data_IF_532450694789
#
_entry.id   IF_532450694789
#
_cell.length_a   1.000
_cell.length_b   1.000
_cell.length_c   1.000
_cell.angle_alpha   90.00
_cell.angle_beta   90.00
_cell.angle_gamma   90.00
#
_symmetry.space_group_name_H-M   'P 1'
#
loop_
_entity.id
_entity.type
_entity.pdbx_description
1 polymer ?
#
# COMPACT_ATOMS: atom_id res chain seq x y z
N UNK A 1 -30.37 8.14 -9.13
CA UNK A 1 -30.40 8.72 -7.22
C UNK A 1 -28.97 8.48 -7.05
N UNK A 2 -28.16 9.02 -6.43
CA UNK A 2 -26.69 8.60 -6.51
C UNK A 2 -26.59 7.96 -5.32
N UNK A 3 -26.35 6.36 -5.51
CA UNK A 3 -25.98 5.36 -4.15
C UNK A 3 -26.28 6.39 -3.23
N UNK A 4 -26.17 5.42 -2.03
CA UNK A 4 -25.70 5.60 -0.37
C UNK A 4 -24.11 5.55 -0.48
N UNK A 5 -23.53 6.32 -0.46
CA UNK A 5 -22.23 6.57 -0.54
C UNK A 5 -21.60 6.11 0.79
N UNK A 6 -21.03 5.05 0.66
CA UNK A 6 -20.63 4.22 1.35
C UNK A 6 -18.92 3.50 1.25
N UNK A 7 -17.97 4.61 1.88
CA UNK A 7 -16.67 4.46 1.90
C UNK A 7 -15.76 3.23 2.96
N UNK A 8 -15.40 2.74 2.28
CA UNK A 8 -14.01 1.68 2.50
C UNK A 8 -12.57 2.62 3.00
N UNK A 9 -11.92 1.58 4.41
CA UNK A 9 -10.63 1.92 4.41
C UNK A 9 -10.10 1.44 2.90
N UNK A 10 -9.13 2.32 2.04
CA UNK A 10 -8.25 2.09 0.81
C UNK A 10 -7.03 1.69 1.62
N UNK A 11 -6.12 2.43 2.11
CA UNK A 11 -4.89 2.82 2.71
C UNK A 11 -4.75 3.53 4.45
N UNK A 12 -4.13 2.79 4.86
CA UNK A 12 -3.62 3.96 6.37
C UNK A 12 -2.08 3.36 6.76
N UNK A 13 -1.42 4.52 7.84
CA UNK A 13 -0.06 4.80 8.45
C UNK A 13 -0.28 5.10 9.61
N UNK A 14 -0.03 4.35 10.48
CA UNK A 14 0.60 4.96 11.75
C UNK A 14 2.01 5.74 12.10
N UNK A 15 1.67 6.63 12.78
CA UNK A 15 3.41 6.90 13.39
C UNK A 15 3.74 6.95 14.69
N UNK A 16 2.34 6.66 15.60
CA UNK A 16 2.63 6.54 16.73
C UNK A 16 0.90 6.25 17.46
N UNK A 17 0.74 5.54 18.62
CA UNK A 17 -0.35 5.53 19.37
C UNK A 17 -1.31 6.44 18.75
N UNK A 18 -1.27 7.47 18.98
CA UNK A 18 -2.34 9.10 18.91
C UNK A 18 -2.16 9.81 17.90
N UNK A 19 -0.97 9.09 16.41
CA UNK A 19 -0.70 10.00 15.13
C UNK A 19 -0.81 9.11 14.41
N UNK A 20 -2.08 8.86 13.70
CA UNK A 20 -2.59 8.19 12.38
C UNK A 20 -3.26 8.83 11.26
N UNK A 21 -2.88 8.12 10.16
CA UNK A 21 -3.24 8.54 8.73
C UNK A 21 -4.71 7.63 8.59
N UNK A 22 -6.18 7.99 7.84
CA UNK A 22 -6.78 6.95 7.35
C UNK A 22 -7.39 7.37 6.05
N UNK A 23 -7.42 6.40 5.01
CA UNK A 23 -7.94 7.24 3.74
C UNK A 23 -8.99 6.00 3.71
N UNK A 24 -10.14 7.23 3.02
CA UNK A 24 -12.19 6.03 3.27
C UNK A 24 -12.45 6.59 1.41
N UNK A 25 -12.85 5.60 0.61
CA UNK A 25 -12.96 5.80 -0.86
C UNK A 25 -13.85 4.92 -1.27
N UNK A 26 -14.24 5.12 -2.43
CA UNK A 26 -15.67 4.23 -2.80
C UNK A 26 -14.44 4.11 -4.48
N UNK A 27 -14.58 2.62 -4.57
CA UNK A 27 -13.63 2.48 -6.40
C UNK A 27 -15.18 2.70 -7.29
N UNK A 28 -15.29 3.90 -7.55
CA UNK A 28 -15.75 4.51 -8.61
C UNK A 28 -15.11 5.43 -9.88
N UNK A 29 -15.28 4.68 -11.21
CA UNK A 29 -14.14 5.19 -12.03
C UNK A 29 -14.72 6.88 -12.73
N UNK A 30 -15.88 7.01 -12.49
CA UNK A 30 -16.39 8.35 -13.43
C UNK A 30 -16.60 9.42 -11.85
N UNK A 31 -16.70 9.28 -10.63
CA UNK A 31 -16.83 9.94 -9.62
C UNK A 31 -15.60 9.65 -8.13
N UNK A 32 -14.17 9.42 -9.06
CA UNK A 32 -13.16 9.58 -7.84
C UNK A 32 -13.01 10.20 -7.07
N UNK A 33 -13.41 9.93 -5.46
CA UNK A 33 -13.19 10.72 -4.37
C UNK A 33 -12.53 9.77 -3.14
N UNK A 34 -11.99 10.50 -2.27
CA UNK A 34 -11.00 9.79 -1.39
C UNK A 34 -11.35 10.98 0.15
N UNK A 35 -11.61 10.67 1.03
CA UNK A 35 -11.98 11.10 2.37
C UNK A 35 -10.20 10.71 3.29
N UNK A 36 -9.32 11.75 3.44
CA UNK A 36 -8.80 12.12 3.83
C UNK A 36 -9.19 12.09 5.12
N UNK A 37 -8.23 11.17 6.65
CA UNK A 37 -8.54 11.59 7.91
C UNK A 37 -7.33 11.52 9.15
N UNK A 38 -6.77 12.33 9.50
CA UNK A 38 -5.54 12.73 9.99
C UNK A 38 -6.15 12.48 11.71
N UNK A 39 -5.31 11.52 12.54
CA UNK A 39 -6.13 11.95 13.94
C UNK A 39 -4.73 11.98 14.69
N UNK A 40 -4.68 12.95 15.66
CA UNK A 40 -3.82 13.43 16.39
C UNK A 40 -4.35 13.87 17.99
N UNK A 41 -4.33 13.01 18.93
CA UNK A 41 -4.73 13.35 20.14
C UNK A 41 -4.16 13.79 21.03
N UNK A 42 -3.38 14.55 20.68
CA UNK A 42 -2.45 15.92 21.53
C UNK A 42 -3.64 17.44 21.46
N UNK A 43 -4.69 17.32 20.18
CA UNK A 43 -5.79 18.11 19.79
C UNK A 43 -7.14 17.79 21.01
N UNK A 44 -8.05 18.83 21.01
CA UNK A 44 -9.26 18.22 21.57
C UNK A 44 -10.35 18.30 20.60
N UNK A 45 -9.97 18.85 19.48
CA UNK A 45 -10.53 18.10 18.16
C UNK A 45 -9.49 17.05 17.75
N UNK A 46 -9.53 16.00 17.78
CA UNK A 46 -8.27 15.11 17.10
C UNK A 46 -8.52 14.73 15.96
N UNK A 47 -9.27 14.75 15.11
CA UNK A 47 -9.86 14.79 13.74
C UNK A 47 -9.54 15.85 12.75
N UNK A 48 -8.65 15.69 11.98
CA UNK A 48 -8.82 16.52 10.80
C UNK A 48 -9.14 16.12 9.10
N UNK A 49 -10.23 16.06 8.51
CA UNK A 49 -10.92 16.04 7.61
C UNK A 49 -10.11 16.55 6.22
N UNK A 50 -10.08 16.04 5.15
CA UNK A 50 -9.71 16.92 3.53
C UNK A 50 -10.12 15.84 3.08
N UNK A 51 -10.65 16.38 1.80
CA UNK A 51 -11.24 15.78 0.61
C UNK A 51 -10.76 15.90 -0.14
N UNK A 52 -10.20 15.22 -1.40
CA UNK A 52 -9.79 15.04 -2.98
C UNK A 52 -10.99 14.62 -3.60
N UNK A 53 -10.95 14.72 -5.11
CA UNK A 53 -11.30 13.91 -6.50
C UNK A 53 -10.59 13.37 -6.55
N UNK A 54 -9.98 12.44 -6.01
CA UNK A 54 -8.78 11.08 -6.36
C UNK A 54 -9.00 10.32 -5.73
N UNK A 55 -8.72 8.91 -6.20
CA UNK A 55 -8.25 7.88 -5.32
C UNK A 55 -7.05 7.75 -4.61
N UNK A 56 -6.90 7.58 -3.67
CA UNK A 56 -5.50 7.77 -2.90
C UNK A 56 -5.49 6.44 -3.15
N UNK A 57 -4.36 6.06 -3.08
CA UNK A 57 -3.44 4.31 -3.04
C UNK A 57 -2.61 4.11 -2.03
N UNK A 58 -2.08 5.20 -1.71
CA UNK A 58 -0.99 5.20 -0.42
C UNK A 58 -0.68 5.94 0.53
N UNK A 59 -0.45 5.74 1.73
CA UNK A 59 0.24 6.99 2.66
C UNK A 59 1.29 6.57 3.59
N UNK A 60 1.83 7.29 3.90
CA UNK A 60 3.14 7.08 4.81
C UNK A 60 3.80 8.69 5.02
N UNK A 61 4.50 7.84 6.48
CA UNK A 61 4.98 8.82 7.06
C UNK A 61 6.18 9.94 6.57
N UNK A 62 6.15 11.02 6.59
CA UNK A 62 7.43 11.87 5.75
C UNK A 62 7.76 13.42 6.76
N UNK A 63 8.72 13.70 6.75
CA UNK A 63 9.28 15.13 7.17
C UNK A 63 9.91 15.35 8.37
N UNK A 64 10.69 16.25 8.35
CA UNK A 64 11.55 16.47 9.79
C UNK A 64 10.43 17.02 11.16
N UNK A 65 11.05 15.91 11.90
CA UNK A 65 11.18 16.33 13.34
C UNK A 65 11.31 18.06 13.42
N UNK A 66 10.81 19.18 13.09
CA UNK A 66 11.36 20.51 13.65
C UNK A 66 11.45 20.39 15.36
N UNK A 67 12.57 21.04 15.33
CA UNK A 67 12.64 21.23 17.18
C UNK A 67 11.67 21.98 17.67
N UNK A 68 11.00 21.24 18.12
CA UNK A 68 9.75 21.60 19.21
C UNK A 68 8.57 21.61 18.35
N UNK A 69 8.31 21.48 17.10
CA UNK A 69 6.58 20.64 16.43
C UNK A 69 7.16 19.34 16.44
N UNK A 70 5.57 18.66 16.50
CA UNK A 70 5.49 17.49 16.00
C UNK A 70 5.84 17.30 14.60
N UNK A 71 7.16 17.26 14.31
CA UNK A 71 7.76 16.97 12.66
C UNK A 71 7.63 15.97 11.87
N UNK A 72 6.84 14.75 12.19
CA UNK A 72 6.55 13.75 11.14
C UNK A 72 4.68 14.08 10.35
N UNK A 73 4.90 14.77 9.34
CA UNK A 73 3.68 14.71 8.32
C UNK A 73 3.62 13.37 8.00
N UNK A 74 2.27 13.39 6.76
CA UNK A 74 1.73 12.19 6.17
C UNK A 74 2.15 12.83 4.62
N UNK A 75 2.70 12.06 3.92
CA UNK A 75 2.95 12.01 2.38
C UNK A 75 1.72 11.06 1.87
N UNK A 76 1.02 11.15 1.24
CA UNK A 76 -0.30 10.35 0.52
C UNK A 76 -0.41 10.48 -1.18
N UNK A 77 -0.67 9.52 -1.96
CA UNK A 77 0.00 9.28 -3.15
C UNK A 77 -1.28 8.64 -3.83
N UNK A 78 -2.05 9.97 -4.76
CA UNK A 78 -3.13 9.28 -5.66
C UNK A 78 -2.84 8.26 -6.72
N UNK A 79 -3.62 7.64 -7.18
CA UNK A 79 -3.41 6.36 -8.54
C UNK A 79 -3.01 7.01 -9.34
N UNK A 80 -3.27 8.29 -10.27
CA UNK A 80 -2.35 9.83 -10.77
C UNK A 80 -1.74 10.40 -10.71
N UNK A 81 -0.78 9.94 -9.49
CA UNK A 81 0.55 9.97 -9.54
C UNK A 81 0.49 11.92 -8.49
N UNK A 82 -0.72 12.59 -7.98
CA UNK A 82 -0.77 13.38 -7.21
C UNK A 82 0.40 12.60 -5.80
N UNK A 83 0.75 13.69 -5.20
CA UNK A 83 1.47 13.28 -3.76
C UNK A 83 1.16 14.79 -2.91
N UNK A 84 0.19 14.39 -2.18
CA UNK A 84 -0.84 15.53 -0.71
C UNK A 84 0.48 15.22 0.55
N UNK A 85 0.41 16.24 0.83
CA UNK A 85 1.32 16.21 2.47
C UNK A 85 0.51 16.70 2.71
N UNK A 86 0.11 16.61 4.32
CA UNK A 86 -0.21 16.92 5.53
C UNK A 86 -0.06 17.96 6.36
N UNK A 87 1.08 18.51 6.17
CA UNK A 87 1.29 20.06 6.37
C UNK A 87 0.29 21.12 6.53
N UNK A 88 0.71 22.31 7.21
CA UNK A 88 -0.55 23.53 6.91
C UNK A 88 -0.77 23.99 5.04
N UNK A 89 -1.69 23.95 4.80
CA UNK A 89 -1.73 24.24 3.61
C UNK A 89 -2.22 23.57 2.37
N UNK A 90 -2.01 21.87 3.15
CA UNK A 90 -2.01 21.11 2.10
C UNK A 90 -1.59 20.50 1.27
N UNK A 91 -0.34 21.41 0.69
CA UNK A 91 0.52 20.81 -0.23
C UNK A 91 0.14 20.02 -1.49
N UNK A 92 0.27 20.26 -2.64
CA UNK A 92 0.37 18.79 -3.33
C UNK A 92 1.44 19.19 -4.88
N UNK A 93 2.56 18.07 -5.11
CA UNK A 93 2.94 18.08 -6.08
C UNK A 93 2.44 16.99 -7.05
N UNK A 94 2.98 17.18 -8.64
CA UNK A 94 2.71 15.63 -9.33
C UNK A 94 4.11 15.08 -9.92
N UNK A 95 3.88 13.85 -10.16
CA UNK A 95 4.86 12.90 -10.39
C UNK A 95 4.74 13.33 -12.20
N UNK A 96 5.16 14.08 -12.35
CA UNK A 96 5.24 14.31 -14.21
C UNK A 96 5.38 12.85 -14.77
N UNK A 97 4.77 12.49 -15.86
CA UNK A 97 4.55 11.30 -16.55
C UNK A 97 3.71 10.04 -16.16
N UNK A 98 3.06 10.23 -14.72
CA UNK A 98 2.63 9.45 -13.93
C UNK A 98 0.73 9.24 -14.37
N UNK A 99 0.12 8.53 -13.88
CA UNK A 99 -1.11 8.65 -13.69
C UNK A 99 -1.71 7.72 -14.96
N UNK A 100 -3.18 7.88 -15.27
CA UNK A 100 -3.96 7.17 -16.50
C UNK A 100 -4.42 8.28 -16.94
N UNK A 101 -5.11 8.86 -16.40
CA UNK A 101 -6.01 10.09 -17.37
C UNK A 101 -5.60 11.33 -17.07
N UNK A 102 -4.43 11.69 -16.05
CA UNK A 102 -3.38 12.98 -16.59
C UNK A 102 -3.04 13.43 -17.74
N UNK A 103 -2.88 14.59 -17.90
CA UNK A 103 -2.92 15.24 -19.51
C UNK A 103 -1.27 14.63 -19.58
N UNK A 104 -0.36 14.45 -18.46
CA UNK A 104 0.81 14.31 -18.55
C UNK A 104 1.08 13.12 -18.63
N UNK A 105 -0.19 11.67 -18.70
CA UNK A 105 0.20 10.70 -18.58
C UNK A 105 1.22 10.08 -19.44
N UNK A 106 2.41 8.93 -19.11
CA UNK A 106 3.33 8.25 -20.32
C UNK A 106 2.44 6.92 -20.73
N UNK A 107 1.40 6.13 -20.47
CA UNK A 107 0.51 5.07 -20.77
C UNK A 107 1.46 4.14 -19.93
N UNK A 108 2.09 4.16 -18.66
CA UNK A 108 2.34 3.23 -18.13
C UNK A 108 1.62 2.87 -17.13
N UNK A 109 0.35 3.52 -17.05
CA UNK A 109 -0.38 3.51 -15.59
C UNK A 109 -0.45 4.43 -14.33
N UNK A 110 -1.05 3.22 -13.37
CA UNK A 110 -1.44 3.87 -12.27
C UNK A 110 -0.25 3.81 -11.22
N UNK A 111 -0.21 4.44 -9.99
CA UNK A 111 0.33 4.43 -8.73
C UNK A 111 -0.33 3.82 -7.73
N UNK A 112 0.68 2.73 -6.98
CA UNK A 112 -0.26 2.13 -6.22
C UNK A 112 0.72 2.59 -4.51
N UNK A 113 1.86 2.57 -4.37
CA UNK A 113 2.96 2.57 -3.73
C UNK A 113 3.57 3.58 -3.02
N UNK A 114 3.26 3.80 -1.73
CA UNK A 114 4.53 4.95 -1.32
C UNK A 114 5.26 4.23 0.37
N UNK A 115 6.81 4.96 -0.23
CA UNK A 115 7.43 4.83 0.88
C UNK A 115 8.72 5.74 1.28
N UNK A 116 9.01 5.86 2.47
CA UNK A 116 10.14 7.27 2.89
C UNK A 116 10.96 6.82 3.55
N UNK A 117 12.02 7.15 3.52
CA UNK A 117 13.20 6.65 4.15
C UNK A 117 13.88 8.27 3.87
N UNK A 118 13.89 9.36 5.41
CA UNK A 118 13.95 9.99 6.38
C UNK A 118 13.62 11.71 5.37
N UNK A 119 13.85 12.30 4.76
CA UNK A 119 13.67 13.18 3.57
C UNK A 119 13.35 12.48 1.73
N UNK A 120 13.31 11.14 1.48
CA UNK A 120 13.20 10.85 0.58
C UNK A 120 12.03 9.94 0.25
N UNK A 121 11.12 10.27 -0.56
CA UNK A 121 10.23 9.61 -1.10
C UNK A 121 10.20 8.59 -2.46
N UNK A 122 9.59 7.46 -1.97
CA UNK A 122 9.54 6.56 -3.73
C UNK A 122 8.19 6.64 -3.28
N UNK A 123 7.68 6.49 -4.50
CA UNK A 123 6.57 6.26 -5.24
C UNK A 123 6.76 4.87 -6.43
N UNK A 124 5.59 3.94 -6.83
CA UNK A 124 5.68 2.55 -7.60
C UNK A 124 4.06 2.42 -7.65
N UNK A 125 4.42 1.89 -9.42
CA UNK A 125 3.11 1.49 -9.72
C UNK A 125 3.66 0.70 -10.88
N UNK A 126 2.33 0.26 -11.74
CA UNK A 126 2.42 -0.33 -13.54
C UNK A 126 3.37 -0.48 -14.00
N UNK A 127 4.18 -1.39 -14.65
CA UNK A 127 4.90 -1.03 -15.80
C UNK A 127 5.87 -0.62 -15.19
N UNK A 128 6.60 -1.19 -14.08
CA UNK A 128 7.84 -1.14 -13.62
C UNK A 128 7.76 0.64 -13.38
N UNK A 129 7.11 1.00 -13.36
CA UNK A 129 7.30 2.71 -12.99
C UNK A 129 7.67 2.95 -11.35
N UNK A 130 8.56 3.38 -11.14
CA UNK A 130 9.57 3.91 -9.87
C UNK A 130 10.33 4.98 -9.72
N UNK A 131 9.64 5.68 -9.07
CA UNK A 131 10.20 7.44 -8.60
C UNK A 131 10.70 8.24 -7.67
N UNK A 132 11.72 8.62 -7.29
CA UNK A 132 12.53 9.56 -6.41
C UNK A 132 12.02 10.76 -6.21
N UNK A 133 12.04 10.52 -5.33
CA UNK A 133 11.61 12.68 -4.29
C UNK A 133 12.91 12.63 -3.73
N UNK A 134 13.91 13.64 -3.67
CA UNK A 134 15.21 13.70 -2.92
C UNK A 134 14.47 14.73 -2.08
N UNK A 135 15.44 15.68 -0.76
CA UNK A 135 15.72 16.95 -0.85
C UNK A 135 15.15 18.40 -0.99
N UNK A 136 15.73 18.20 -2.74
CA UNK A 136 14.91 19.49 -3.15
C UNK A 136 13.59 19.43 -3.76
N UNK A 137 13.00 18.54 -3.28
CA UNK A 137 11.37 18.30 -4.10
C UNK A 137 11.27 17.87 -5.20
N UNK A 138 12.10 17.35 -5.67
CA UNK A 138 11.98 17.21 -7.89
C UNK A 138 11.57 15.55 -7.48
N UNK A 139 10.67 15.28 -7.98
CA UNK A 139 10.50 14.25 -8.50
C UNK A 139 10.95 13.25 -9.90
N UNK A 140 12.00 12.05 -9.63
CA UNK A 140 12.68 11.43 -10.76
C UNK A 140 12.12 10.13 -10.93
N UNK A 141 12.41 10.00 -12.67
CA UNK A 141 12.41 8.46 -12.63
C UNK A 141 13.26 7.75 -12.13
N UNK A 142 13.17 6.46 -11.04
CA UNK A 142 14.43 6.18 -10.56
C UNK A 142 14.12 4.63 -11.12
N UNK A 143 15.43 4.34 -12.20
CA UNK A 143 15.44 2.89 -12.47
C UNK A 143 15.54 2.95 -13.92
N UNK A 144 14.95 4.09 -14.48
CA UNK A 144 15.43 4.09 -15.96
C UNK A 144 16.50 4.30 -16.42
N UNK A 145 17.08 3.12 -17.28
CA UNK A 145 18.18 3.48 -17.64
C UNK A 145 19.07 2.54 -17.16
N UNK A 146 18.52 1.99 -15.61
CA UNK A 146 19.48 0.90 -14.63
C UNK A 146 19.32 -0.42 -15.12
N UNK A 147 20.73 -0.74 -15.13
CA UNK A 147 20.49 -2.25 -15.35
C UNK A 147 19.57 -3.18 -14.26
N UNK A 148 19.53 -4.42 -15.37
CA UNK A 148 18.06 -5.03 -14.59
C UNK A 148 16.85 -4.73 -14.63
N UNK A 149 16.40 -3.21 -14.96
CA UNK A 149 15.27 -2.35 -14.97
C UNK A 149 14.31 -3.25 -15.36
N UNK A 150 14.31 -3.97 -17.04
CA UNK A 150 13.39 -4.85 -17.57
C UNK A 150 13.16 -5.69 -16.85
N UNK A 151 12.95 -6.27 -15.65
CA UNK A 151 12.44 -7.56 -14.36
C UNK A 151 11.89 -6.98 -13.60
N UNK A 152 11.45 -5.75 -13.64
CA UNK A 152 10.32 -4.94 -12.66
C UNK A 152 9.13 -4.82 -13.88
N UNK A 153 9.54 -4.29 -15.00
CA UNK A 153 8.64 -3.96 -16.35
C UNK A 153 7.58 -4.65 -16.16
N UNK A 154 7.23 -6.20 -16.19
CA UNK A 154 6.39 -6.88 -15.77
C UNK A 154 6.14 -7.18 -14.69
N UNK A 155 6.22 -6.63 -13.32
CA UNK A 155 5.86 -6.49 -11.82
C UNK A 155 4.33 -6.05 -11.61
N UNK A 156 3.39 -7.07 -11.24
CA UNK A 156 2.31 -6.34 -10.38
C UNK A 156 2.90 -6.19 -9.12
N UNK A 157 2.68 -4.86 -8.85
CA UNK A 157 3.29 -4.37 -7.49
C UNK A 157 2.30 -4.10 -6.65
N UNK A 158 3.08 -4.89 -5.13
CA UNK A 158 2.24 -5.34 -4.28
C UNK A 158 2.70 -4.61 -3.05
N UNK A 159 3.75 -4.34 -3.05
CA UNK A 159 3.99 -3.43 -1.58
C UNK A 159 5.39 -3.33 -2.09
N UNK A 160 6.05 -1.88 -1.54
CA UNK A 160 6.81 -1.43 -1.26
C UNK A 160 7.61 -0.92 0.16
N UNK A 161 8.89 -1.47 0.45
CA UNK A 161 9.29 -0.30 1.89
C UNK A 161 10.99 0.22 1.49
N UNK A 162 10.97 1.47 1.83
CA UNK A 162 12.25 2.29 1.79
C UNK A 162 13.41 1.19 2.73
N UNK A 163 14.89 1.67 2.30
CA UNK A 163 15.59 0.61 3.50
C UNK A 163 16.90 1.71 3.19
N UNK A 164 16.83 2.92 3.64
CA UNK A 164 18.52 3.80 3.48
C UNK A 164 17.68 4.98 2.04
N UNK A 165 18.38 5.73 1.90
CA UNK A 165 18.23 6.81 0.84
C UNK A 165 18.29 6.57 -0.60
N UNK A 166 18.48 4.51 -0.97
CA UNK A 166 19.26 4.53 -2.01
C UNK A 166 18.56 3.00 -2.20
N UNK A 167 18.02 2.11 -0.93
CA UNK A 167 17.47 0.58 -1.55
C UNK A 167 16.25 0.71 -1.05
N UNK A 168 15.63 0.80 -2.05
CA UNK A 168 13.78 0.17 -2.19
C UNK A 168 13.63 -1.06 -2.60
N UNK A 169 12.96 -1.88 -1.44
CA UNK A 169 12.57 -3.47 -1.74
C UNK A 169 11.08 -3.41 -2.46
N UNK A 170 10.67 -3.83 -3.91
CA UNK A 170 9.40 -4.26 -3.82
C UNK A 170 9.17 -5.86 -4.38
N UNK A 171 8.14 -5.80 -4.15
CA UNK A 171 7.39 -7.43 -4.34
C UNK A 171 6.13 -7.58 -5.17
N UNK A 172 5.70 -8.27 -5.64
CA UNK A 172 4.60 -7.99 -6.34
C UNK A 172 4.86 -10.14 -6.74
N UNK A 173 3.80 -9.60 -7.79
CA UNK A 173 3.41 -11.06 -9.09
C UNK A 173 4.21 -10.70 -10.05
N UNK A 174 4.26 -11.50 -11.54
CA UNK A 174 4.39 -11.28 -12.98
C UNK A 174 3.05 -11.17 -13.61
N UNK A 175 2.82 -9.88 -13.71
CA UNK A 175 1.64 -9.50 -15.22
C UNK A 175 1.99 -10.70 -16.34
N UNK A 176 1.68 -11.59 -16.52
CA UNK A 176 1.49 -12.39 -18.13
C UNK A 176 1.69 -10.92 -18.72
N UNK A 177 2.52 -11.18 -19.89
CA UNK A 177 2.86 -10.34 -20.98
C UNK A 177 1.53 -10.31 -21.49
N UNK A 178 0.90 -9.21 -21.09
CA UNK A 178 -0.41 -8.33 -21.94
C UNK A 178 -0.34 -8.74 -23.39
N UNK A 179 -1.07 -9.42 -24.30
CA UNK A 179 -1.77 -8.66 -25.19
C UNK A 179 -2.06 -7.44 -24.77
N UNK A 180 -0.47 -6.53 -25.13
CA UNK A 180 -0.82 -5.34 -25.31
C UNK A 180 -1.85 -4.70 -26.20
N UNK A 181 -3.01 -4.81 -26.45
CA UNK A 181 -3.69 -4.16 -27.12
C UNK A 181 -2.48 -3.12 -27.52
N UNK A 182 -2.38 -3.16 -29.24
CA UNK A 182 -1.65 -2.45 -29.77
C UNK A 182 -2.05 -1.65 -30.33
N UNK A 183 -1.69 -0.46 -29.06
CA UNK A 183 -2.05 0.86 -29.41
C UNK A 183 -1.59 1.67 -30.54
N UNK A 184 -0.44 0.90 -30.60
CA UNK A 184 0.22 1.72 -31.86
C UNK A 184 -0.51 1.32 -33.35
N UNK A 185 -1.27 0.28 -33.42
CA UNK A 185 -1.86 0.36 -34.72
C UNK A 185 -3.41 0.95 -34.58
N UNK A 186 -3.98 1.50 -33.64
CA UNK A 186 -5.11 2.43 -33.11
C UNK A 186 -4.99 3.62 -32.35
N UNK A 187 -4.46 4.53 -33.00
CA UNK A 187 -4.19 5.79 -31.45
C UNK A 187 -5.64 6.37 -31.16
N UNK A 188 -6.64 5.81 -31.69
CA UNK A 188 -8.31 6.39 -31.50
C UNK A 188 -8.53 5.24 -30.85
N UNK A 189 -8.46 3.93 -30.29
CA UNK A 189 -8.62 3.27 -29.28
C UNK A 189 -9.60 3.81 -28.25
N UNK A 190 -9.58 4.23 -27.55
CA UNK A 190 -9.33 4.53 -26.28
C UNK A 190 -10.77 6.03 -26.50
N UNK A 191 -10.57 6.35 -28.36
CA UNK A 191 -11.31 8.15 -28.31
C UNK A 191 -13.03 7.93 -28.40
N UNK A 192 -12.90 6.46 -28.60
CA UNK A 192 -14.42 6.30 -29.11
C UNK A 192 -15.25 5.07 -27.72
N UNK A 193 -14.61 4.74 -26.77
CA UNK A 193 -14.81 4.08 -25.69
C UNK A 193 -15.78 4.90 -24.95
N UNK A 194 -16.64 4.77 -24.05
CA UNK A 194 -17.23 5.09 -23.14
C UNK A 194 -16.15 4.90 -22.05
N UNK A 195 -16.53 5.48 -20.72
CA UNK A 195 -16.48 5.36 -19.39
C UNK A 195 -16.14 4.07 -18.69
N UNK A 196 -17.51 3.36 -18.88
CA UNK A 196 -17.90 2.38 -18.20
C UNK A 196 -17.39 1.01 -19.46
N UNK A 197 -16.95 1.07 -20.49
CA UNK A 197 -16.04 -0.08 -21.84
C UNK A 197 -14.83 0.42 -20.97
N UNK A 198 -14.41 1.24 -20.53
CA UNK A 198 -13.01 1.46 -20.14
C UNK A 198 -12.87 0.97 -18.88
N UNK A 199 -13.73 1.05 -18.00
CA UNK A 199 -13.93 0.11 -16.33
C UNK A 199 -13.80 -1.02 -16.37
N UNK A 200 -14.78 -1.69 -17.87
CA UNK A 200 -15.06 -2.74 -17.73
C UNK A 200 -13.59 -3.77 -18.65
N UNK A 201 -12.61 -2.35 -19.25
CA UNK A 201 -11.33 -2.90 -19.89
C UNK A 201 -10.73 -3.14 -18.54
N UNK A 202 -10.70 -2.04 -17.70
CA UNK A 202 -9.49 -2.27 -16.73
C UNK A 202 -10.25 -3.61 -15.46
N UNK A 203 -11.47 -3.53 -15.55
CA UNK A 203 -11.89 -5.03 -14.10
C UNK A 203 -11.48 -6.39 -14.93
N UNK A 204 -11.82 -6.29 -16.76
CA UNK A 204 -11.47 -7.23 -16.90
C UNK A 204 -10.13 -7.69 -16.94
N UNK A 205 -8.67 -6.65 -17.09
CA UNK A 205 -7.77 -6.72 -16.97
C UNK A 205 -6.98 -7.24 -15.76
N UNK A 206 -7.68 -6.72 -14.47
CA UNK A 206 -7.80 -7.07 -13.26
C UNK A 206 -8.33 -8.49 -13.07
N UNK A 207 -9.16 -9.14 -13.38
CA UNK A 207 -9.48 -10.30 -13.33
C UNK A 207 -8.46 -11.42 -14.11
N UNK A 208 -8.00 -10.64 -14.92
CA UNK A 208 -7.33 -11.37 -16.02
C UNK A 208 -5.86 -12.10 -15.29
N UNK A 209 -5.43 -10.77 -14.72
CA UNK A 209 -4.40 -10.61 -13.71
C UNK A 209 -4.42 -12.16 -12.38
N UNK A 210 -5.83 -11.54 -12.06
CA UNK A 210 -5.90 -12.65 -11.07
C UNK A 210 -6.49 -13.99 -11.02
N UNK A 211 -6.32 -14.28 -12.93
CA UNK A 211 -6.78 -15.53 -12.70
C UNK A 211 -5.15 -16.55 -13.88
N UNK A 212 -4.46 -15.78 -13.83
CA UNK A 212 -3.56 -16.09 -14.76
C UNK A 212 -2.26 -16.34 -14.20
N UNK A 213 -1.65 -15.75 -12.95
CA UNK A 213 -0.72 -15.64 -12.14
C UNK A 213 -0.34 -17.26 -11.53
N UNK A 214 0.72 -18.34 -12.46
CA UNK A 214 1.12 -19.42 -12.14
C UNK A 214 2.11 -18.66 -11.17
N UNK A 215 2.92 -19.67 -9.83
CA UNK A 215 3.80 -19.13 -9.18
C UNK A 215 4.77 -18.14 -9.12
N UNK A 216 4.69 -16.85 -9.65
CA UNK A 216 5.42 -15.93 -10.30
C UNK A 216 5.75 -14.77 -9.40
N UNK A 217 5.90 -14.99 -7.43
CA UNK A 217 6.16 -13.66 -6.95
C UNK A 217 7.45 -13.62 -7.44
N UNK A 218 8.08 -12.35 -7.10
CA UNK A 218 8.94 -11.41 -7.69
C UNK A 218 9.43 -10.55 -6.04
N UNK A 219 10.17 -10.56 -5.71
CA UNK A 219 10.76 -9.68 -4.73
C UNK A 219 12.11 -8.88 -5.48
N UNK A 220 12.44 -7.76 -5.43
CA UNK A 220 13.55 -7.14 -6.03
C UNK A 220 14.53 -6.31 -5.04
N UNK A 221 15.94 -5.90 -4.87
CA UNK A 221 16.16 -4.75 -4.55
C UNK A 221 16.69 -3.69 -5.67
N UNK A 222 16.53 -2.29 -5.76
CA UNK A 222 16.14 -1.31 -6.55
C UNK A 222 17.30 -0.82 -5.51
N UNK A 223 19.14 -0.07 -6.02
CA UNK A 223 19.34 0.47 -5.69
C UNK A 223 20.66 1.42 -6.41
N UNK A 224 21.38 2.44 -6.35
CA UNK A 224 22.18 2.90 -7.37
C UNK A 224 23.31 1.91 -8.31
N UNK A 225 23.20 0.97 -7.78
CA UNK A 225 24.01 -0.48 -8.60
C UNK A 225 22.65 -0.93 -9.66
N UNK A 226 21.53 -0.64 -9.74
CA UNK A 226 20.61 -1.16 -10.45
C UNK A 226 19.46 -2.17 -9.48
N UNK A 227 18.91 -3.00 -10.44
CA UNK A 227 17.66 -3.74 -9.87
C UNK A 227 18.52 -5.32 -10.24
N UNK A 228 17.81 -6.13 -8.44
CA UNK A 228 18.90 -7.04 -8.32
C UNK A 228 17.40 -7.95 -7.79
N UNK A 229 16.97 -8.82 -8.14
CA UNK A 229 16.32 -10.27 -8.23
C UNK A 229 16.77 -10.73 -6.84
N UNK A 230 15.99 -10.96 -5.64
CA UNK A 230 16.35 -11.72 -4.34
C UNK A 230 15.62 -12.71 -4.48
N UNK A 231 14.65 -13.32 -5.31
CA UNK A 231 13.95 -14.40 -5.14
C UNK A 231 14.06 -15.36 -6.61
N UNK A 232 15.23 -16.21 -6.31
CA UNK A 232 15.67 -17.27 -8.11
C UNK A 232 14.63 -18.31 -8.28
N UNK A 233 13.68 -18.82 -7.12
CA UNK A 233 12.96 -19.64 -7.74
C UNK A 233 11.52 -19.04 -7.67
N UNK A 234 10.58 -20.01 -8.81
CA UNK A 234 8.97 -19.62 -8.68
C UNK A 234 8.54 -19.85 -7.08
N UNK A 235 8.03 -18.90 -6.09
CA UNK A 235 7.14 -18.77 -4.98
C UNK A 235 6.17 -18.06 -5.56
N UNK A 236 5.09 -18.82 -4.35
CA UNK A 236 3.76 -17.75 -5.19
C UNK A 236 3.79 -16.35 -4.25
N UNK A 237 2.51 -15.42 -5.22
CA UNK A 237 2.57 -14.47 -5.55
C UNK A 237 2.92 -13.63 -4.50
N UNK A 238 3.69 -12.58 -4.14
CA UNK A 238 4.22 -12.19 -2.45
C UNK A 238 3.45 -10.50 -2.58
N UNK A 239 2.87 -10.30 -1.33
CA UNK A 239 1.72 -9.07 -0.97
C UNK A 239 2.21 -8.28 -0.40
N UNK A 240 3.04 -8.76 0.53
CA UNK A 240 3.93 -8.10 1.63
C UNK A 240 5.27 -8.17 2.12
N UNK A 241 5.80 -7.39 2.27
CA UNK A 241 7.33 -7.09 2.97
C UNK A 241 7.52 -6.44 4.52
N UNK A 242 8.07 -6.95 5.33
CA UNK A 242 8.92 -6.13 6.42
C UNK A 242 10.01 -6.00 6.97
N UNK A 243 11.25 -5.56 6.40
CA UNK A 243 12.00 -5.18 6.86
C UNK A 243 12.17 -4.69 8.15
N UNK A 244 13.00 -5.59 9.13
CA UNK A 244 13.31 -5.27 10.63
C UNK A 244 14.80 -4.62 10.67
N UNK A 245 15.55 -5.24 9.69
CA UNK A 245 16.92 -5.16 9.77
C UNK A 245 17.34 -5.35 8.47
N UNK A 246 18.82 -4.96 7.73
CA UNK A 246 19.32 -5.33 6.91
C UNK A 246 19.07 -6.47 6.23
N UNK A 247 19.67 -7.64 7.66
CA UNK A 247 19.69 -9.13 7.64
C UNK A 247 18.27 -9.78 7.88
N UNK A 248 17.45 -9.10 8.64
CA UNK A 248 16.56 -10.14 8.61
C UNK A 248 14.86 -9.14 8.07
N UNK A 249 14.55 -9.57 6.75
CA UNK A 249 13.05 -8.96 5.94
C UNK A 249 11.85 -10.12 5.83
N UNK A 250 10.92 -10.38 6.47
CA UNK A 250 9.90 -11.02 6.23
C UNK A 250 9.24 -10.18 4.95
N UNK A 251 9.06 -11.44 4.23
CA UNK A 251 7.76 -11.39 2.79
C UNK A 251 6.79 -12.38 2.90
N UNK A 252 5.66 -12.04 2.90
CA UNK A 252 4.19 -12.96 2.86
C UNK A 252 3.71 -12.61 1.70
N UNK A 253 2.99 -14.07 1.21
CA UNK A 253 2.49 -13.73 -0.01
C UNK A 253 1.00 -15.17 0.05
N UNK A 254 0.36 -15.48 -1.01
CA UNK A 254 -0.39 -16.57 -1.72
C UNK A 254 0.00 -17.66 -0.98
N UNK A 255 -0.72 -18.47 -0.89
CA UNK A 255 -0.70 -20.10 -0.20
C UNK A 255 0.09 -20.39 0.65
N UNK A 256 -0.32 -19.51 1.64
CA UNK A 256 0.33 -19.79 3.20
C UNK A 256 2.23 -19.23 2.79
N UNK A 257 2.85 -18.44 1.97
CA UNK A 257 3.67 -18.35 1.19
C UNK A 257 4.77 -17.48 2.45
N UNK A 258 5.64 -17.74 3.48
CA UNK A 258 6.31 -17.30 3.87
C UNK A 258 7.87 -17.06 4.07
N UNK A 259 8.78 -15.72 3.26
CA UNK A 259 9.63 -15.93 3.37
C UNK A 259 10.66 -15.13 3.85
N UNK A 260 11.56 -15.68 4.37
CA UNK A 260 12.79 -14.95 5.64
C UNK A 260 14.09 -15.18 4.90
N UNK A 261 14.81 -13.67 5.02
CA UNK A 261 15.86 -13.57 4.26
C UNK A 261 16.64 -12.24 4.53
N UNK A 262 17.47 -11.55 3.66
CA UNK A 262 17.74 -10.41 3.94
C UNK A 262 18.57 -9.50 2.62
N UNK A 263 19.38 -8.60 2.88
CA UNK A 263 19.94 -8.09 1.41
C UNK A 263 20.97 -9.03 1.01
N UNK A 264 21.57 -9.45 1.94
CA UNK A 264 22.99 -10.10 1.62
C UNK A 264 22.87 -11.55 1.71
N UNK A 265 22.08 -12.23 2.01
CA UNK A 265 21.32 -13.52 2.37
C UNK A 265 20.17 -13.82 1.42
N UNK A 266 20.37 -15.17 1.30
CA UNK A 266 19.15 -15.55 0.44
C UNK A 266 17.78 -15.99 1.00
N UNK A 267 16.66 -15.41 0.59
CA UNK A 267 15.47 -15.84 0.96
C UNK A 267 14.42 -17.03 0.70
N UNK A 268 14.66 -17.68 1.90
CA UNK A 268 13.65 -19.18 2.03
C UNK A 268 12.67 -19.05 1.97
N UNK A 269 11.70 -20.02 1.88
CA UNK A 269 10.67 -20.27 2.56
C UNK A 269 10.46 -21.20 3.57
N UNK A 270 10.17 -20.38 4.64
CA UNK A 270 9.75 -20.85 5.90
C UNK A 270 8.66 -21.44 6.60
N UNK A 271 7.44 -21.05 5.83
CA UNK A 271 6.24 -21.80 6.09
C UNK A 271 6.18 -22.93 6.13
N UNK A 272 4.68 -23.58 6.39
CA UNK A 272 4.48 -25.12 6.54
C UNK A 272 3.80 -25.11 4.81
N UNK A 273 3.70 -26.34 4.21
CA UNK A 273 2.77 -26.45 3.20
C UNK A 273 1.62 -26.44 3.55
N UNK A 274 1.17 -26.38 4.73
CA UNK A 274 -0.08 -26.68 5.71
C UNK A 274 -1.14 -25.58 5.37
N UNK A 275 -0.14 -24.08 5.63
CA UNK A 275 -0.56 -22.92 5.78
C UNK A 275 -1.26 -22.66 4.10
N UNK A 276 -1.82 -21.98 3.66
CA UNK A 276 -2.77 -22.43 2.68
C UNK A 276 -3.45 -20.62 1.90
N UNK A 277 -3.66 -19.96 3.44
CA UNK A 277 -4.18 -18.86 3.22
C UNK A 277 -4.04 -18.09 2.65
N UNK A 278 -3.68 -16.50 1.90
CA UNK A 278 -3.73 -15.58 1.59
C UNK A 278 -3.37 -14.95 2.20
N UNK A 279 -1.79 -14.21 2.42
CA UNK A 279 -1.44 -13.68 3.62
C UNK A 279 -0.99 -11.60 2.63
N UNK A 280 -1.92 -11.12 3.58
CA UNK A 280 -2.23 -9.51 3.12
C UNK A 280 -0.87 -8.82 3.70
N UNK A 281 -0.72 -8.80 4.94
CA UNK A 281 0.42 -8.08 5.47
C UNK A 281 1.10 -8.60 6.83
N UNK A 282 2.14 -8.27 7.10
CA UNK A 282 3.71 -8.54 7.98
C UNK A 282 4.01 -7.84 8.87
N UNK A 283 4.18 -7.83 9.77
CA UNK A 283 4.90 -6.95 10.69
C UNK A 283 5.43 -7.36 12.21
N UNK A 284 6.85 -7.08 12.72
CA UNK A 284 7.64 -7.37 13.96
C UNK A 284 6.65 -6.80 14.82
N UNK A 285 6.13 -7.14 16.01
CA UNK A 285 6.05 -6.75 17.36
C UNK A 285 6.54 -7.56 18.26
N UNK A 286 7.09 -7.00 19.06
CA UNK A 286 7.60 -7.81 20.35
C UNK A 286 8.32 -8.64 20.14
N UNK A 287 9.20 -8.86 19.20
CA UNK A 287 10.03 -9.78 18.70
C UNK A 287 8.99 -11.15 18.04
N UNK A 288 8.13 -10.45 17.79
CA UNK A 288 7.20 -12.05 16.92
C UNK A 288 6.60 -11.13 15.85
N UNK A 289 6.95 -12.45 14.46
CA UNK A 289 6.31 -12.10 13.24
C UNK A 289 4.57 -12.17 13.29
N UNK A 290 3.83 -11.27 12.98
CA UNK A 290 2.49 -10.62 13.01
C UNK A 290 1.94 -10.75 11.66
N UNK A 291 1.13 -11.91 11.17
CA UNK A 291 0.49 -11.95 9.87
C UNK A 291 -0.68 -11.48 9.80
N UNK A 292 -1.51 -10.59 8.91
CA UNK A 292 -2.65 -10.85 8.39
C UNK A 292 -2.79 -11.22 7.16
N UNK A 293 -4.19 -12.04 7.40
CA UNK A 293 -4.38 -12.97 6.09
C UNK A 293 -6.06 -12.52 6.26
N UNK A 294 -6.49 -12.88 4.76
CA UNK A 294 -7.87 -12.94 4.64
C UNK A 294 -9.11 -13.42 6.11
N UNK A 295 -8.12 -14.20 6.35
CA UNK A 295 -9.63 -14.64 7.54
C UNK A 295 -9.13 -14.26 9.09
N UNK A 296 -7.81 -13.55 9.46
CA UNK A 296 -7.20 -12.74 10.13
C UNK A 296 -5.91 -12.26 10.95
N UNK A 297 -5.85 -12.36 12.13
CA UNK A 297 -4.45 -12.10 12.45
C UNK A 297 -3.93 -13.86 13.21
N UNK A 298 -2.43 -13.81 12.48
CA UNK A 298 -1.83 -15.08 13.24
C UNK A 298 -0.74 -14.74 13.50
N UNK A 299 0.32 -15.59 14.56
CA UNK A 299 1.06 -15.19 15.05
C UNK A 299 1.95 -16.13 14.04
N UNK A 300 3.41 -15.86 13.74
CA UNK A 300 3.97 -17.01 13.07
C UNK A 300 5.39 -17.58 13.91
N UNK A 301 5.42 -18.45 14.34
CA UNK A 301 6.19 -19.91 15.26
C UNK A 301 7.44 -19.95 14.47
N UNK A 302 7.88 -19.43 13.36
CA UNK A 302 8.93 -19.85 12.95
C UNK A 302 8.72 -21.14 11.79
N UNK A 303 7.38 -21.71 11.87
CA UNK A 303 7.24 -22.62 11.05
C UNK A 303 6.09 -23.12 10.52
N UNK A 304 4.76 -22.64 11.60
CA UNK A 304 3.14 -22.48 11.58
C UNK A 304 2.54 -21.11 11.82
N UNK A 305 1.74 -20.68 10.95
CA UNK A 305 0.58 -19.81 11.58
C UNK A 305 0.04 -20.48 12.45
N UNK A 306 0.08 -19.09 13.78
CA UNK A 306 -1.17 -19.97 14.87
C UNK A 306 -2.08 -18.13 15.26
N UNK A 307 -3.62 -18.94 15.29
CA UNK A 307 -4.20 -17.64 15.48
C UNK A 307 -3.44 -16.35 16.64
N UNK A 308 -3.46 -15.59 16.66
CA UNK A 308 -3.10 -14.71 17.79
C UNK A 308 -3.84 -14.37 18.57
N UNK A 309 -5.00 -14.80 19.41
CA UNK A 309 -6.21 -14.93 19.78
C UNK A 309 -7.66 -15.64 19.13
N UNK A 310 -8.20 -16.42 19.88
CA UNK A 310 -9.34 -16.84 19.63
C UNK A 310 -10.41 -15.48 18.99
N UNK A 311 -10.81 -15.71 17.98
CA UNK A 311 -11.58 -14.72 17.06
C UNK A 311 -11.32 -13.27 16.62
N UNK A 312 -11.36 -13.04 16.15
CA UNK A 312 -11.65 -11.92 15.43
C UNK A 312 -13.17 -11.24 15.23
N UNK A 313 -14.30 -12.65 15.58
CA UNK A 313 -15.27 -12.56 15.49
C UNK A 313 -15.52 -11.53 17.45
N UNK A 314 -14.78 -11.28 17.79
CA UNK A 314 -14.94 -10.40 19.22
C UNK A 314 -14.40 -9.04 19.06
N UNK A 315 -14.03 -9.15 17.65
CA UNK A 315 -12.96 -7.86 17.51
C UNK A 315 -13.25 -7.12 16.14
N UNK A 316 -14.53 -7.37 15.77
CA UNK A 316 -15.60 -7.06 14.74
C UNK A 316 -16.80 -7.44 14.70
N UNK A 317 -17.80 -6.45 15.00
CA UNK A 317 -18.69 -6.44 15.77
C UNK A 317 -19.98 -7.58 14.93
N UNK A 318 -19.77 -7.58 13.66
CA UNK A 318 -20.24 -8.73 13.03
C UNK A 318 -20.13 -8.22 11.39
N UNK A 319 -19.46 -9.67 11.24
CA UNK A 319 -18.95 -9.68 9.45
C UNK A 319 -17.92 -10.92 9.04
N UNK A 320 -17.69 -10.77 7.61
CA UNK A 320 -15.98 -11.59 7.83
C UNK A 320 -15.34 -10.22 7.43
N UNK A 321 -14.34 -10.30 8.08
CA UNK A 321 -12.93 -9.52 8.32
C UNK A 321 -12.52 -9.28 7.05
N UNK A 322 -12.34 -8.33 7.01
CA UNK A 322 -11.90 -7.53 5.56
C UNK A 322 -10.15 -7.22 5.74
N UNK A 323 -9.00 -7.60 6.28
CA UNK A 323 -7.91 -6.87 6.59
C UNK A 323 -7.21 -6.33 5.52
N UNK A 324 -6.62 -4.79 6.17
CA UNK A 324 -6.36 -4.32 4.81
C UNK A 324 -4.74 -4.37 4.93
N UNK A 325 -3.99 -4.64 6.21
CA UNK A 325 -2.47 -3.96 7.04
C UNK A 325 -2.72 -4.17 8.16
N UNK A 326 -2.06 -4.78 9.03
CA UNK A 326 -1.28 -4.51 10.27
C UNK A 326 0.45 -3.78 10.23
N UNK A 327 0.36 -3.32 11.31
CA UNK A 327 1.47 -1.82 11.35
C UNK A 327 1.61 -1.90 12.74
N UNK A 328 3.21 -2.75 13.01
CA UNK A 328 3.96 -2.45 14.48
C UNK A 328 4.65 -0.93 14.53
N UNK A 329 4.22 -0.27 15.61
CA UNK A 329 4.68 1.05 15.83
C UNK A 329 4.76 0.98 17.77
N UNK A 330 6.23 1.20 18.34
CA UNK A 330 6.25 1.28 19.42
C UNK A 330 5.47 -0.38 20.13
N UNK A 331 4.75 -0.09 21.48
CA UNK A 331 4.30 -1.03 22.00
C UNK A 331 2.70 -1.35 21.56
N UNK A 332 2.41 -0.62 20.30
CA UNK A 332 1.20 -0.99 20.15
C UNK A 332 1.12 -1.95 18.56
N UNK A 333 0.03 -2.62 18.05
CA UNK A 333 0.16 -3.34 17.06
C UNK A 333 -1.30 -2.47 16.53
N UNK A 334 -1.42 -2.12 15.52
CA UNK A 334 -2.48 -1.02 14.64
C UNK A 334 -3.39 -2.46 13.85
N UNK A 335 -4.18 -2.69 13.45
CA UNK A 335 -5.19 -3.79 12.62
C UNK A 335 -5.85 -3.08 11.89
N UNK A 336 -5.82 -2.62 10.75
CA UNK A 336 -6.42 -2.01 9.76
C UNK A 336 -7.09 -2.71 8.65
N UNK A 337 -9.02 -2.61 8.96
CA UNK A 337 -9.69 -3.44 8.02
C UNK A 337 -10.16 -2.50 7.19
N UNK A 338 -10.36 -2.79 5.95
CA UNK A 338 -11.26 -2.14 5.01
C UNK A 338 -12.79 -2.33 5.73
N UNK A 339 -13.26 -3.17 5.92
CA UNK A 339 -14.75 -2.36 6.05
C UNK A 339 -15.07 -2.06 8.11
N UNK A 340 -14.29 -2.34 8.64
CA UNK A 340 -14.21 -2.72 10.43
C UNK A 340 -13.76 -0.95 11.06
N UNK A 341 -12.67 -0.46 10.25
CA UNK A 341 -11.93 0.40 10.61
C UNK A 341 -10.59 0.40 11.11
N UNK A 342 -10.50 0.57 12.62
CA UNK A 342 -8.93 0.17 13.28
C UNK A 342 -9.30 0.01 14.21
N UNK A 343 -8.35 -0.84 14.85
CA UNK A 343 -8.61 -1.26 16.05
C UNK A 343 -6.27 -1.25 16.56
N UNK A 344 -6.82 -0.97 17.94
CA UNK A 344 -5.15 -1.50 18.41
C UNK A 344 -4.91 -2.25 19.37
N UNK A 345 -3.85 -2.94 19.66
CA UNK A 345 -3.46 -4.17 20.42
C UNK A 345 -2.40 -3.65 21.47
N UNK A 346 -2.23 -3.33 22.84
CA UNK A 346 -1.00 -3.30 23.42
C UNK A 346 -0.35 -4.54 24.25
N UNK A 347 -1.25 -5.95 23.28
CA UNK A 347 -0.12 -6.96 23.90
C UNK A 347 -1.44 -7.74 24.52
N UNK A 348 -2.49 -7.02 25.34
CA UNK A 348 -3.86 -7.99 26.33
C UNK A 348 -4.69 -7.56 25.77
N UNK A 349 -4.88 -6.14 25.15
CA UNK A 349 -6.40 -5.96 25.04
C UNK A 349 -6.44 -5.03 23.47
N UNK A 350 -7.69 -4.85 23.33
CA UNK A 350 -7.93 -4.59 21.72
C UNK A 350 -8.64 -3.60 22.04
N UNK A 351 -8.60 -2.11 21.50
CA UNK A 351 -9.23 -0.75 21.01
C UNK A 351 -9.31 -0.72 20.47
N UNK A 352 -11.01 -0.09 19.98
CA UNK A 352 -11.82 -0.11 18.73
C UNK A 352 -11.36 1.95 18.61
N UNK A 353 -10.84 1.79 17.55
CA UNK A 353 -10.68 3.49 17.14
C UNK A 353 -12.06 3.93 16.51
N UNK A 354 -12.49 4.68 17.27
CA UNK A 354 -14.37 5.97 16.83
C UNK A 354 -13.69 6.56 15.70
N UNK A 355 -14.00 6.52 14.95
CA UNK A 355 -14.22 7.44 13.66
C UNK A 355 -15.56 7.66 13.49
N UNK A 356 -15.63 9.23 14.15
CA UNK A 356 -17.26 9.98 14.26
C UNK A 356 -17.96 9.59 12.86
N UNK A 357 -19.12 9.18 12.77
CA UNK A 357 -19.87 9.05 11.34
C UNK A 357 -20.07 9.98 10.07
N UNK A 358 -20.08 11.37 10.71
CA UNK A 358 -20.19 12.05 10.03
C UNK A 358 -18.96 12.64 9.14
N UNK A 359 -17.77 12.42 9.71
CA UNK A 359 -16.75 12.40 8.84
C UNK A 359 -16.40 11.43 8.11
N UNK A 360 -17.27 10.15 7.82
CA UNK A 360 -17.71 9.50 6.89
C UNK A 360 -19.10 9.83 5.71
N UNK A 361 -19.71 10.76 6.02
CA UNK A 361 -20.17 11.04 4.73
C UNK A 361 -19.41 11.74 3.88
N UNK A 362 -20.04 11.71 2.31
CA UNK A 362 -19.47 12.66 1.31
C UNK A 362 -19.83 13.79 1.26
N UNK A 363 -20.83 14.43 1.87
CA UNK A 363 -21.21 16.21 2.17
C UNK A 363 -20.45 15.84 3.91
N UNK A 364 -19.43 16.46 3.79
CA UNK A 364 -19.04 17.28 5.43
C UNK A 364 -20.06 18.30 5.42
N UNK A 365 -20.66 18.32 6.67
CA UNK A 365 -21.24 19.79 7.27
C UNK A 365 -20.50 20.10 8.49
N UNK A 366 -19.65 20.60 8.99
CA UNK A 366 -19.29 21.18 9.75
C UNK A 366 -20.03 21.38 10.83
N UNK A 367 -19.76 19.94 12.68
CA UNK A 367 -21.09 20.47 13.40
C UNK A 367 -20.94 21.75 13.91
N UNK A 368 -21.87 22.73 13.69
CA UNK A 368 -22.68 24.03 14.10
C UNK A 368 -22.56 24.28 15.92
#
# INVERSE_FOLDING_TARGET
>A
MPGDFNPKLRCAHAIDRDRFALVYGELEYDDTFSIMLFHDGAFETPWRRIDVAREINAVTSFGPAVAGARGEAYALLSNEGDVYFSDPGFPAEKIAGAGIQSPDASGRGALYALAAHGDTLFAAGTNGQVYRRGRDGVWIAWGDGQSGEEAIAQVALAAIQAFGPQVLMVVGGVLPEAQAYDVTEDPTFFDDMSIDDLAALFERQLALEASTLEASGKAFRMGDGGVLSLVPAPVPNLRALCVETADSIWIVGENGAILHGGLERPFEIVSSAADQQTLLSVTRFRGETIVASEDGLHRFDGHRLQPLQRRLGEVVDSGVPSPLKVQAVGDFLFYFDAKHGVRLWDGDSWEAVRVPPELLRREFRDPS
#
